data_IF_127531438961
#
_entry.id   IF_127531438961
#
_cell.length_a   1.000
_cell.length_b   1.000
_cell.length_c   1.000
_cell.angle_alpha   90.00
_cell.angle_beta   90.00
_cell.angle_gamma   90.00
#
_symmetry.space_group_name_H-M   'P 1'
#
loop_
_entity.id
_entity.type
_entity.pdbx_description
1 polymer ?
#
# COMPACT_ATOMS: atom_id res chain seq x y z
N UNK A 1 32.44 -1.81 -12.40
CA UNK A 1 31.20 -1.46 -12.48
C UNK A 1 30.20 -1.98 -11.43
N UNK A 2 29.40 -1.18 -10.44
CA UNK A 2 28.78 -1.69 -9.77
C UNK A 2 26.86 -1.68 -10.09
N UNK A 3 26.91 -2.47 -10.66
CA UNK A 3 24.89 -2.29 -11.21
C UNK A 3 24.06 -1.87 -9.93
N UNK A 4 24.47 -1.66 -8.89
CA UNK A 4 23.66 -1.58 -7.25
C UNK A 4 23.66 -0.40 -6.98
N UNK A 5 25.16 0.59 -7.49
CA UNK A 5 25.18 2.13 -7.09
C UNK A 5 24.17 3.14 -7.38
N UNK A 6 23.47 2.98 -8.36
CA UNK A 6 22.38 4.01 -8.38
C UNK A 6 21.33 3.80 -7.28
N UNK A 7 21.28 2.38 -7.17
CA UNK A 7 19.80 2.30 -6.39
C UNK A 7 20.75 2.76 -5.37
N UNK A 8 21.81 3.01 -4.44
CA UNK A 8 22.28 2.71 -3.30
C UNK A 8 22.17 4.31 -3.26
N UNK A 9 22.42 5.00 -3.74
CA UNK A 9 22.67 6.24 -4.03
C UNK A 9 20.70 7.15 -4.33
N UNK A 10 20.20 6.18 -4.72
CA UNK A 10 18.53 6.61 -4.76
C UNK A 10 18.10 6.62 -3.23
N UNK A 11 18.65 5.31 -3.01
CA UNK A 11 17.77 4.91 -1.08
C UNK A 11 18.51 5.85 -0.25
N UNK A 12 19.70 6.37 -0.30
CA UNK A 12 20.82 7.40 0.60
C UNK A 12 19.88 8.58 0.45
N UNK A 13 19.48 9.29 -1.17
CA UNK A 13 18.84 10.41 -1.23
C UNK A 13 17.01 10.87 -1.11
N UNK A 14 16.67 9.50 -0.16
CA UNK A 14 15.56 9.33 -0.59
C UNK A 14 14.76 9.41 0.83
N UNK A 15 15.73 9.76 2.23
CA UNK A 15 15.74 10.39 3.46
C UNK A 15 14.66 8.86 4.52
N UNK A 16 14.97 8.05 3.78
CA UNK A 16 14.08 7.06 4.35
C UNK A 16 14.01 6.64 5.76
N UNK A 17 14.95 7.01 6.71
CA UNK A 17 14.77 7.22 8.05
C UNK A 17 14.06 8.18 8.56
N UNK A 18 14.00 9.52 8.16
CA UNK A 18 12.17 10.58 7.99
C UNK A 18 11.41 9.80 7.65
N UNK A 19 11.46 9.48 6.53
CA UNK A 19 9.60 8.39 6.34
C UNK A 19 9.47 7.58 7.13
N UNK A 20 10.02 6.85 6.99
CA UNK A 20 10.05 5.41 8.01
C UNK A 20 9.70 5.87 9.32
N UNK A 21 10.13 6.91 10.05
CA UNK A 21 9.79 7.58 11.64
C UNK A 21 8.00 8.03 11.10
N UNK A 22 7.95 9.16 10.27
CA UNK A 22 6.66 9.26 10.22
C UNK A 22 5.75 7.76 9.68
N UNK A 23 5.62 7.22 9.27
CA UNK A 23 5.24 6.31 9.07
C UNK A 23 4.88 4.88 10.33
N UNK A 24 5.86 4.84 11.07
CA UNK A 24 5.93 4.06 12.09
C UNK A 24 5.07 4.71 13.20
N UNK A 25 4.94 5.91 13.02
CA UNK A 25 3.93 6.75 13.95
C UNK A 25 2.36 6.69 13.87
N UNK A 26 2.25 6.63 12.37
CA UNK A 26 0.43 6.84 12.04
C UNK A 26 0.63 5.08 11.77
N UNK A 27 1.43 4.11 11.96
CA UNK A 27 0.84 2.91 12.16
C UNK A 27 0.94 2.69 13.00
N UNK A 28 1.41 2.82 14.15
CA UNK A 28 1.33 2.87 15.58
C UNK A 28 0.00 3.50 16.19
N UNK A 29 -0.35 4.67 16.09
CA UNK A 29 -1.80 5.25 16.09
C UNK A 29 -2.80 4.99 15.41
N UNK A 30 -2.63 3.87 14.58
CA UNK A 30 -3.77 3.24 13.82
C UNK A 30 -4.59 1.64 13.74
N UNK A 31 -5.57 1.89 14.15
CA UNK A 31 -6.18 0.08 14.11
C UNK A 31 -6.12 -0.70 12.69
N UNK A 32 -7.02 0.87 11.78
CA UNK A 32 -7.22 0.20 10.72
C UNK A 32 -6.46 1.13 9.62
N UNK A 33 -5.90 -0.24 8.50
CA UNK A 33 -5.12 0.18 7.34
C UNK A 33 -5.38 0.35 6.08
N UNK A 34 -5.61 0.70 5.25
CA UNK A 34 -6.11 0.44 3.72
C UNK A 34 -4.42 0.69 2.79
N UNK A 35 -4.45 -0.68 1.72
CA UNK A 35 -3.06 -0.54 1.22
C UNK A 35 -3.62 -0.65 -0.09
N UNK A 36 -3.38 0.03 -1.10
CA UNK A 36 -3.78 -0.07 -2.39
C UNK A 36 -2.28 -0.12 -3.52
N UNK A 37 -2.64 -0.92 -4.55
CA UNK A 37 -1.47 -1.58 -5.22
C UNK A 37 -2.16 -2.15 -6.46
N UNK A 38 -1.32 -1.87 -7.63
CA UNK A 38 -2.06 -2.23 -9.22
C UNK A 38 -1.00 -3.50 -9.22
N UNK A 39 -1.40 -4.47 -10.21
CA UNK A 39 -0.80 -6.09 -10.56
C UNK A 39 0.15 -6.01 -9.53
N UNK A 40 1.60 -6.54 -9.77
CA UNK A 40 2.45 -6.84 -8.78
C UNK A 40 2.11 -6.16 -7.62
N UNK A 41 2.40 -4.77 -7.51
CA UNK A 41 2.13 -4.02 -6.20
C UNK A 41 1.01 -4.42 -5.21
N UNK A 42 -0.35 -5.25 -5.70
CA UNK A 42 -1.22 -5.28 -5.12
C UNK A 42 -0.79 -6.59 -4.49
N UNK A 43 -0.21 -7.34 -5.28
CA UNK A 43 0.30 -8.64 -4.55
C UNK A 43 1.34 -8.73 -3.33
N UNK A 44 2.41 -7.68 -3.79
CA UNK A 44 3.01 -7.16 -2.36
C UNK A 44 2.14 -6.69 -1.32
N UNK A 45 1.27 -6.02 -1.58
CA UNK A 45 0.16 -5.17 -0.84
C UNK A 45 -0.63 -6.66 0.54
N UNK A 46 -1.08 -7.41 -0.39
CA UNK A 46 -1.90 -8.65 -0.09
C UNK A 46 -0.87 -9.28 1.28
N UNK A 47 0.64 -9.84 0.59
CA UNK A 47 1.39 -10.41 1.24
C UNK A 47 1.41 -9.66 2.29
N UNK A 48 2.15 -8.82 2.31
CA UNK A 48 2.10 -7.06 3.85
C UNK A 48 1.30 -7.12 4.59
N UNK A 49 -0.17 -7.21 3.94
CA UNK A 49 -1.51 -7.20 4.77
C UNK A 49 -1.69 -8.14 5.94
N UNK A 50 -0.85 -9.77 5.71
CA UNK A 50 -1.00 -11.01 6.33
C UNK A 50 -0.32 -10.57 7.98
N UNK A 51 1.10 -9.82 7.25
CA UNK A 51 2.38 -9.95 8.45
C UNK A 51 1.26 -8.75 9.25
N UNK A 52 0.43 -7.63 8.91
CA UNK A 52 0.37 -6.75 9.85
C UNK A 52 -0.93 -7.33 10.26
N UNK A 53 -1.65 -8.24 10.01
CA UNK A 53 -3.02 -8.29 10.57
C UNK A 53 -2.28 -9.74 11.74
N UNK A 54 -1.32 -10.34 11.49
CA UNK A 54 -0.42 -11.84 12.15
C UNK A 54 -0.10 -11.24 13.68
N UNK A 55 1.15 -10.39 12.90
CA UNK A 55 1.96 -9.82 14.07
C UNK A 55 1.80 -8.44 14.72
N UNK A 56 0.21 -8.05 14.14
CA UNK A 56 0.67 -6.27 14.94
C UNK A 56 -0.97 -6.36 15.10
N UNK A 57 -1.88 -7.23 14.28
CA UNK A 57 -3.22 -7.14 14.90
C UNK A 57 -3.91 -6.06 14.10
N UNK A 58 -3.53 -5.44 13.32
CA UNK A 58 -3.95 -4.77 12.38
C UNK A 58 -5.48 -5.36 11.64
N UNK A 59 -6.20 -4.66 11.59
CA UNK A 59 -7.61 -4.64 10.57
C UNK A 59 -7.27 -4.02 9.31
N UNK A 60 -6.68 -4.94 8.39
CA UNK A 60 -5.95 -4.27 6.68
C UNK A 60 -7.18 -4.58 5.74
N UNK A 61 -7.44 -3.63 5.13
CA UNK A 61 -8.79 -3.53 3.86
C UNK A 61 -7.67 -3.38 2.32
N UNK A 62 -7.92 -4.13 1.22
CA UNK A 62 -7.14 -4.21 0.41
C UNK A 62 -8.70 -4.09 -0.58
N UNK A 63 -8.14 -3.74 -2.21
CA UNK A 63 -8.89 -3.86 -3.32
C UNK A 63 -8.78 -4.80 -4.15
N UNK A 64 -9.07 -5.97 -4.00
CA UNK A 64 -8.46 -7.21 -4.18
C UNK A 64 -9.49 -7.81 -4.98
N UNK A 65 -10.71 -7.35 -4.72
CA UNK A 65 -11.79 -8.23 -4.82
C UNK A 65 -12.37 -7.94 -6.84
N UNK A 66 -12.52 -8.85 -7.53
CA UNK A 66 -12.69 -8.49 -9.21
C UNK A 66 -14.23 -7.94 -9.34
N UNK A 67 -15.13 -8.21 -8.33
CA UNK A 67 -16.78 -8.05 -8.03
C UNK A 67 -16.56 -6.30 -8.06
N UNK A 68 -15.60 -5.98 -6.60
CA UNK A 68 -15.61 -4.62 -6.32
C UNK A 68 -14.83 -3.65 -7.74
N UNK A 69 -13.59 -4.13 -7.84
CA UNK A 69 -12.89 -3.30 -8.96
C UNK A 69 -13.85 -2.94 -10.19
N UNK A 70 -14.37 -4.47 -10.90
CA UNK A 70 -15.15 -4.23 -12.10
C UNK A 70 -16.04 -3.31 -11.92
N UNK A 71 -16.96 -3.09 -10.67
CA UNK A 71 -18.15 -2.30 -10.24
C UNK A 71 -17.85 -1.10 -10.26
N UNK A 72 -16.53 -0.57 -9.28
CA UNK A 72 -15.87 0.85 -9.20
C UNK A 72 -15.61 1.27 -10.88
N UNK A 73 -14.98 0.22 -11.39
CA UNK A 73 -14.43 0.98 -13.16
C UNK A 73 -15.42 1.37 -13.51
N UNK A 74 -16.65 0.51 -13.94
CA UNK A 74 -17.94 0.39 -14.72
C UNK A 74 -18.63 1.62 -14.02
N UNK A 75 -18.60 2.12 -12.85
CA UNK A 75 -19.79 3.35 -12.49
C UNK A 75 -18.81 4.68 -12.36
N UNK A 76 -17.61 4.26 -11.78
CA UNK A 76 -16.94 5.62 -12.23
C UNK A 76 -15.71 6.23 -12.92
N UNK A 77 -15.01 4.98 -13.25
CA UNK A 77 -14.11 5.09 -14.71
C UNK A 77 -13.10 4.67 -13.63
N UNK A 78 -11.94 4.22 -14.23
CA UNK A 78 -10.96 3.44 -13.51
C UNK A 78 -10.23 4.19 -13.13
N UNK A 79 -9.82 5.37 -13.23
CA UNK A 79 -9.23 6.63 -12.63
C UNK A 79 -9.45 7.32 -11.54
N UNK A 80 -10.82 6.89 -11.04
CA UNK A 80 -11.82 7.55 -9.84
C UNK A 80 -11.72 6.08 -8.66
N UNK A 81 -11.88 4.53 -9.32
CA UNK A 81 -12.12 3.11 -8.87
C UNK A 81 -11.23 3.36 -7.30
N UNK A 82 -9.68 4.10 -7.13
CA UNK A 82 -9.16 3.73 -5.53
C UNK A 82 -9.64 4.69 -4.93
N UNK A 83 -9.97 5.93 -5.33
CA UNK A 83 -10.46 6.94 -4.87
C UNK A 83 -11.84 6.71 -4.08
N UNK A 84 -12.96 6.48 -4.99
CA UNK A 84 -14.08 5.57 -4.24
C UNK A 84 -13.84 4.88 -3.85
N UNK A 85 -13.31 3.43 -3.78
CA UNK A 85 -13.00 2.92 -2.84
C UNK A 85 -12.64 3.23 -1.30
N UNK A 86 -11.81 4.37 -1.19
CA UNK A 86 -11.32 4.46 0.02
C UNK A 86 -12.95 5.63 0.59
N UNK A 87 -13.84 6.13 -0.27
CA UNK A 87 -15.00 6.73 0.31
C UNK A 87 -15.91 5.76 0.71
N UNK A 88 -16.11 4.73 0.67
CA UNK A 88 -16.56 3.55 1.26
C UNK A 88 -15.72 2.73 2.43
#
# INVERSE_FOLDING_TARGET
MNPFKEYSLALESAHLEVEFDKFKKAFDSHQRIIILGNGGSNSVASHISQDYMKFHRKKVSLLSDPSMITMLTNDFGYDYAYQKFLEY
#
